data_IF_853289989833
#
_entry.id   IF_853289989833
#
_cell.length_a   1.000
_cell.length_b   1.000
_cell.length_c   1.000
_cell.angle_alpha   90.00
_cell.angle_beta   90.00
_cell.angle_gamma   90.00
#
_symmetry.space_group_name_H-M   'P 1'
#
loop_
_entity.id
_entity.type
_entity.pdbx_description
1 polymer ?
#
# COMPACT_ATOMS: atom_id res chain seq x y z
N UNK A 1 -8.87 31.01 3.87
CA UNK A 1 -10.14 30.37 2.05
C UNK A 1 -10.71 29.30 2.37
N UNK A 2 -12.05 29.37 1.80
CA UNK A 2 -12.88 27.69 1.77
C UNK A 2 -12.81 27.78 0.38
N UNK A 3 -12.31 26.69 0.67
CA UNK A 3 -11.83 25.77 -1.27
C UNK A 3 -13.21 25.48 -1.28
N UNK A 4 -14.40 25.71 -1.93
CA UNK A 4 -14.98 25.37 -2.46
C UNK A 4 -14.40 24.13 -3.35
N UNK A 5 -15.02 22.66 -3.23
CA UNK A 5 -13.99 21.77 -4.10
C UNK A 5 -14.95 21.68 -4.69
N UNK A 6 -14.44 21.99 -6.51
CA UNK A 6 -15.28 21.42 -7.87
C UNK A 6 -15.54 20.30 -7.25
N UNK A 7 -17.12 19.45 -7.67
CA UNK A 7 -17.22 18.42 -8.19
C UNK A 7 -16.60 17.52 -9.13
N UNK A 8 -16.10 18.50 -10.11
CA UNK A 8 -15.17 17.65 -10.95
C UNK A 8 -13.43 17.18 -10.54
N UNK A 9 -13.27 17.60 -9.64
CA UNK A 9 -11.66 17.81 -9.30
C UNK A 9 -12.05 16.61 -8.04
N UNK A 10 -11.09 15.64 -8.48
CA UNK A 10 -10.60 14.08 -8.13
C UNK A 10 -10.10 14.33 -6.36
N UNK A 11 -10.88 13.68 -5.31
CA UNK A 11 -10.43 14.05 -4.05
C UNK A 11 -9.08 14.43 -3.83
N UNK A 12 -8.56 15.18 -3.14
CA UNK A 12 -7.18 15.45 -2.74
C UNK A 12 -6.47 14.32 -1.81
N UNK A 13 -5.33 14.09 -2.09
CA UNK A 13 -4.77 12.89 -1.07
C UNK A 13 -4.13 13.85 0.03
N UNK A 14 -3.83 14.72 0.16
CA UNK A 14 -3.83 15.58 1.32
C UNK A 14 -4.98 15.76 2.21
N UNK A 15 -4.52 15.50 3.29
CA UNK A 15 -5.38 14.98 4.97
C UNK A 15 -5.07 15.96 5.86
N UNK A 16 -6.11 16.25 6.40
CA UNK A 16 -5.31 17.20 7.89
C UNK A 16 -6.27 16.44 9.06
N UNK A 17 -4.95 15.93 9.72
CA UNK A 17 -5.18 15.35 10.88
C UNK A 17 -4.65 15.83 12.23
N UNK A 18 -5.72 15.58 13.24
CA UNK A 18 -5.87 16.31 14.32
C UNK A 18 -4.61 15.61 15.18
N UNK A 19 -4.23 16.54 15.90
CA UNK A 19 -3.05 15.85 16.48
C UNK A 19 -3.88 15.36 18.51
N UNK A 20 -3.52 14.02 18.74
CA UNK A 20 -4.33 13.60 19.79
C UNK A 20 -4.15 14.23 21.13
N UNK A 21 -2.99 15.10 21.10
CA UNK A 21 -2.54 16.22 22.58
C UNK A 21 -3.80 17.52 22.23
N UNK A 22 -4.39 17.76 21.59
CA UNK A 22 -5.12 19.12 20.78
C UNK A 22 -4.80 20.45 20.88
N UNK A 23 -3.01 20.08 20.38
CA UNK A 23 -2.46 21.43 20.40
C UNK A 23 -2.13 21.74 18.80
N UNK A 24 -3.17 21.01 17.44
CA UNK A 24 -2.86 21.40 16.52
C UNK A 24 -3.40 20.40 15.34
N UNK A 25 -3.20 20.67 13.98
CA UNK A 25 -3.20 19.60 13.18
C UNK A 25 -2.13 19.55 11.99
N UNK A 26 -1.88 18.27 11.78
CA UNK A 26 -1.04 17.99 10.62
C UNK A 26 -1.46 17.71 9.20
N UNK A 27 -0.68 18.32 8.21
CA UNK A 27 -1.20 17.42 6.79
C UNK A 27 -0.73 16.34 6.66
N UNK A 28 -1.17 15.09 5.95
CA UNK A 28 -0.52 13.86 5.76
C UNK A 28 -0.91 13.70 4.37
N UNK A 29 -0.57 12.96 3.44
CA UNK A 29 -0.53 12.26 1.99
C UNK A 29 -0.86 11.31 2.71
N UNK A 30 -2.54 10.88 2.24
CA UNK A 30 -2.75 9.62 1.93
C UNK A 30 -2.50 8.94 0.89
N UNK A 31 -2.71 7.67 1.82
CA UNK A 31 -1.74 6.60 0.54
C UNK A 31 -2.92 5.94 -0.61
N UNK A 32 -2.66 5.42 -1.24
CA UNK A 32 -3.43 5.20 -2.59
C UNK A 32 -4.25 4.44 -2.22
N UNK A 33 -4.15 3.61 -1.62
CA UNK A 33 -5.42 2.33 -1.18
C UNK A 33 -6.18 3.38 -0.56
N UNK A 34 -6.25 3.77 0.58
CA UNK A 34 -6.77 4.33 1.46
C UNK A 34 -7.86 5.48 0.08
N UNK A 35 -7.32 6.29 -0.45
CA UNK A 35 -7.68 6.94 -1.85
C UNK A 35 -8.82 5.99 -2.29
N UNK A 36 -8.37 4.78 -2.97
CA UNK A 36 -9.12 3.91 -4.07
C UNK A 36 -10.52 3.92 -2.89
N UNK A 37 -10.14 2.90 -1.99
CA UNK A 37 -11.06 2.91 -0.47
C UNK A 37 -12.27 4.02 -0.84
N UNK A 38 -11.87 5.15 -0.39
CA UNK A 38 -12.70 6.37 -0.57
C UNK A 38 -13.50 6.67 -1.31
N UNK A 39 -13.23 6.46 -2.66
CA UNK A 39 -13.40 6.42 -3.84
C UNK A 39 -14.90 5.55 -4.14
N UNK A 40 -14.69 4.39 -3.30
CA UNK A 40 -15.64 3.44 -3.89
C UNK A 40 -14.64 2.50 -4.80
N UNK A 41 -13.50 2.73 -5.24
CA UNK A 41 -12.97 1.82 -6.21
C UNK A 41 -12.33 0.28 -5.38
N UNK A 42 -11.97 0.46 -4.11
CA UNK A 42 -11.89 -0.61 -3.61
C UNK A 42 -12.95 -0.70 -2.44
N UNK A 43 -12.92 -1.98 -2.22
CA UNK A 43 -14.07 -2.68 -0.84
C UNK A 43 -12.96 -2.33 0.23
N UNK A 44 -13.52 -2.24 1.67
CA UNK A 44 -12.83 -2.21 3.23
C UNK A 44 -11.66 -3.47 3.07
N UNK A 45 -12.30 -4.99 3.13
CA UNK A 45 -11.45 -6.00 2.73
C UNK A 45 -10.17 -5.73 1.86
N UNK A 46 -10.43 -5.27 -0.05
CA UNK A 46 -9.39 -4.86 -0.27
C UNK A 46 -8.52 -4.09 0.08
N UNK A 47 -8.81 -2.62 0.84
CA UNK A 47 -8.52 -1.86 0.96
C UNK A 47 -7.47 -2.28 2.30
N UNK A 48 -7.86 -3.47 3.08
CA UNK A 48 -7.04 -3.78 4.44
C UNK A 48 -6.17 -4.78 3.72
N UNK A 49 -5.87 -5.86 2.55
CA UNK A 49 -5.20 -6.69 2.45
C UNK A 49 -3.73 -5.32 1.54
N UNK A 50 -4.12 -4.01 0.87
CA UNK A 50 -3.18 -3.59 0.73
C UNK A 50 -2.52 -3.21 1.49
N UNK A 51 -3.37 -2.54 2.65
CA UNK A 51 -2.72 -2.21 3.84
C UNK A 51 -1.41 -2.86 4.30
N UNK A 52 -2.06 -4.44 4.33
CA UNK A 52 -1.25 -5.01 5.19
C UNK A 52 0.44 -6.27 4.48
N UNK A 53 -0.09 -5.47 2.98
CA UNK A 53 1.13 -5.59 2.00
C UNK A 53 2.03 -5.00 2.21
N UNK A 54 1.33 -3.28 2.84
CA UNK A 54 2.84 -2.16 2.69
C UNK A 54 3.20 -2.38 3.67
N UNK A 55 2.86 -3.08 5.18
CA UNK A 55 2.85 -3.27 6.08
C UNK A 55 4.08 -4.18 6.18
N UNK A 56 3.91 -5.12 5.86
CA UNK A 56 4.87 -6.62 5.54
C UNK A 56 6.07 -6.31 4.89
N UNK A 57 5.93 -5.51 3.60
CA UNK A 57 7.10 -4.94 2.80
C UNK A 57 7.98 -3.80 3.68
N UNK A 58 7.24 -3.06 4.54
CA UNK A 58 7.95 -1.86 5.38
C UNK A 58 8.90 -2.30 6.20
N UNK A 59 8.09 -3.65 7.21
CA UNK A 59 8.83 -3.71 7.80
C UNK A 59 9.82 -5.57 8.16
N UNK A 60 9.48 -6.09 6.81
CA UNK A 60 10.38 -7.28 6.31
C UNK A 60 11.16 -7.12 5.68
N UNK A 61 10.91 -6.40 4.51
CA UNK A 61 12.10 -5.95 3.27
C UNK A 61 12.83 -4.73 3.42
N UNK A 62 11.87 -3.51 3.93
CA UNK A 62 12.61 -1.69 3.92
C UNK A 62 13.05 -1.84 5.42
N UNK A 63 12.68 -2.69 6.69
CA UNK A 63 13.07 -2.35 7.74
C UNK A 63 14.22 -3.25 7.80
N UNK A 64 14.33 -4.27 7.05
CA UNK A 64 15.62 -5.01 7.07
C UNK A 64 17.25 -4.72 6.48
N UNK A 65 16.67 -3.50 4.99
CA UNK A 65 17.65 -2.73 4.43
C UNK A 65 17.98 -1.21 5.42
N UNK A 66 16.96 -1.28 7.01
CA UNK A 66 17.48 0.18 7.47
C UNK A 66 17.88 -0.21 9.00
N UNK A 67 18.07 -1.94 9.26
CA UNK A 67 18.27 -2.33 10.69
C UNK A 67 19.51 -1.68 10.99
N UNK A 68 20.46 -1.94 10.57
CA UNK A 68 21.71 -1.55 10.91
C UNK A 68 22.23 -0.09 11.09
N UNK A 69 21.20 0.57 11.17
CA UNK A 69 21.17 2.20 11.31
C UNK A 69 20.97 2.21 12.87
N UNK A 70 20.19 1.39 13.53
CA UNK A 70 19.57 1.58 14.71
C UNK A 70 20.56 0.63 15.90
N UNK A 71 21.72 -0.03 15.57
CA UNK A 71 22.38 -0.33 16.69
C UNK A 71 21.85 -1.64 17.73
N UNK A 72 21.02 -2.18 17.38
CA UNK A 72 19.89 -2.60 18.74
C UNK A 72 20.60 -3.70 18.51
N UNK A 73 21.74 -4.36 18.83
CA UNK A 73 22.53 -5.15 19.65
C UNK A 73 21.90 -6.70 19.34
N UNK A 74 21.07 -6.78 18.66
CA UNK A 74 20.78 -8.01 17.66
C UNK A 74 21.93 -8.38 16.95
N UNK A 75 22.35 -9.94 16.22
CA UNK A 75 22.91 -10.20 16.07
C UNK A 75 23.73 -9.78 14.69
N UNK A 76 24.85 -10.13 14.19
CA UNK A 76 25.88 -9.13 13.67
C UNK A 76 24.71 -9.94 11.87
N UNK A 77 24.12 -9.31 11.11
CA UNK A 77 23.09 -9.91 9.94
C UNK A 77 21.22 -9.94 10.56
N UNK A 78 21.20 -8.88 11.64
CA UNK A 78 20.42 -8.15 12.45
C UNK A 78 18.58 -8.25 12.58
N UNK A 79 18.23 -9.29 11.80
CA UNK A 79 16.81 -9.26 11.62
C UNK A 79 16.31 -9.88 12.71
N UNK A 80 15.40 -9.12 13.32
CA UNK A 80 13.81 -9.51 14.34
C UNK A 80 13.21 -10.27 14.01
N UNK A 81 12.68 -11.02 15.24
CA UNK A 81 11.65 -12.00 14.92
C UNK A 81 10.51 -11.88 14.40
N UNK A 82 10.47 -10.09 14.82
CA UNK A 82 9.35 -9.73 13.84
C UNK A 82 9.49 -9.30 12.32
N UNK A 83 11.01 -8.57 11.95
CA UNK A 83 11.43 -8.61 11.02
C UNK A 83 11.30 -10.15 10.19
N UNK A 84 11.34 -10.95 10.28
CA UNK A 84 11.46 -12.33 9.45
C UNK A 84 9.88 -12.85 9.63
N UNK A 85 9.65 -13.06 10.22
CA UNK A 85 7.83 -12.85 10.40
C UNK A 85 7.47 -11.98 8.87
N UNK A 86 7.35 -10.83 9.05
CA UNK A 86 7.16 -9.63 7.78
C UNK A 86 8.02 -10.06 6.94
N UNK A 87 9.03 -10.51 6.69
CA UNK A 87 9.40 -10.71 5.19
C UNK A 87 8.84 -12.26 4.72
N UNK A 88 8.46 -12.96 5.85
CA UNK A 88 8.01 -14.34 5.49
C UNK A 88 6.73 -14.11 4.94
N UNK A 89 5.59 -13.58 5.51
CA UNK A 89 4.23 -13.41 5.23
C UNK A 89 4.82 -12.05 3.51
N UNK A 90 5.05 -11.10 3.67
CA UNK A 90 5.25 -10.72 2.66
C UNK A 90 5.62 -11.63 1.13
N UNK A 91 6.54 -12.77 1.33
CA UNK A 91 6.55 -13.56 0.00
C UNK A 91 5.71 -14.58 -0.06
N UNK A 92 4.89 -14.77 1.24
CA UNK A 92 3.27 -15.83 1.26
C UNK A 92 2.36 -14.56 -0.03
N UNK A 93 2.10 -13.53 0.32
CA UNK A 93 1.25 -12.52 -0.22
C UNK A 93 1.83 -12.29 -2.03
N UNK A 94 2.61 -12.35 -2.09
CA UNK A 94 3.33 -12.32 -3.31
C UNK A 94 3.12 -13.53 -4.17
N UNK A 95 3.70 -14.94 -3.91
CA UNK A 95 3.21 -16.11 -4.47
C UNK A 95 1.72 -16.10 -4.25
N UNK A 96 0.90 -15.67 -3.92
CA UNK A 96 -0.65 -15.56 -3.76
C UNK A 96 -1.03 -15.11 -4.90
N UNK A 97 -0.58 -13.69 -5.36
CA UNK A 97 -0.90 -12.65 -6.29
C UNK A 97 -0.60 -13.30 -7.39
N UNK A 98 0.97 -13.93 -7.94
CA UNK A 98 1.32 -14.18 -8.76
C UNK A 98 2.17 -13.13 -9.13
N UNK A 99 2.97 -13.74 -10.41
CA UNK A 99 4.09 -12.94 -10.87
C UNK A 99 3.63 -12.09 -12.03
N UNK A 100 2.61 -12.33 -12.68
CA UNK A 100 1.71 -11.45 -13.42
C UNK A 100 1.11 -10.09 -12.74
N UNK A 101 0.51 -10.40 -12.02
CA UNK A 101 0.20 -9.38 -11.27
C UNK A 101 0.89 -8.45 -9.84
N UNK A 102 1.86 -9.14 -9.78
CA UNK A 102 2.37 -8.37 -8.45
C UNK A 102 2.82 -7.09 -8.87
N UNK A 103 3.62 -6.89 -9.77
CA UNK A 103 4.28 -6.03 -10.57
C UNK A 103 3.01 -4.71 -10.29
N UNK A 104 1.80 -4.85 -11.00
CA UNK A 104 0.65 -3.76 -10.59
C UNK A 104 0.43 -3.73 -8.72
N UNK A 105 0.01 -5.04 -8.26
CA UNK A 105 -0.01 -4.85 -6.65
C UNK A 105 1.10 -4.45 -6.39
N UNK A 106 1.92 -4.53 -5.88
CA UNK A 106 3.35 -3.73 -5.85
C UNK A 106 3.84 -2.27 -6.29
N UNK A 107 3.11 -2.17 -6.81
CA UNK A 107 3.53 -0.35 -8.02
C UNK A 107 1.77 0.29 -6.64
N UNK A 108 1.16 0.01 -6.75
CA UNK A 108 -0.33 0.46 -6.10
C UNK A 108 0.13 0.46 -4.45
N UNK A 109 0.33 -0.50 -3.55
CA UNK A 109 0.65 -0.58 -2.38
C UNK A 109 2.19 -0.57 -1.86
N UNK A 110 2.96 -0.57 -2.40
CA UNK A 110 4.03 0.05 -1.67
C UNK A 110 4.67 1.37 -2.17
N UNK A 111 4.79 1.47 -3.76
CA UNK A 111 5.60 2.56 -4.59
C UNK A 111 4.13 3.48 -4.34
N UNK A 112 3.18 3.38 -3.92
CA UNK A 112 2.14 4.42 -4.14
C UNK A 112 1.27 5.63 -5.20
N UNK A 113 1.73 4.25 -6.39
CA UNK A 113 0.93 4.43 -7.95
C UNK A 113 -0.47 4.28 -7.95
N UNK A 114 -1.21 5.19 -8.49
CA UNK A 114 -2.35 5.01 -8.98
C UNK A 114 -2.57 3.76 -10.15
N UNK A 115 -3.33 3.23 -10.11
CA UNK A 115 -3.78 2.21 -11.35
C UNK A 115 -3.17 2.77 -12.71
N UNK A 116 -3.74 3.59 -12.85
CA UNK A 116 -3.84 4.92 -14.15
C UNK A 116 -2.40 5.06 -14.56
N UNK A 117 -1.67 5.27 -13.79
CA UNK A 117 -0.09 5.42 -13.93
C UNK A 117 0.56 4.39 -14.05
N UNK A 118 0.02 3.23 -13.28
CA UNK A 118 0.60 1.98 -13.74
C UNK A 118 0.44 1.62 -15.12
N UNK A 119 -0.59 1.87 -15.49
CA UNK A 119 -1.09 1.08 -16.62
C UNK A 119 -0.57 2.07 -17.87
N UNK A 120 -0.26 3.34 -17.87
CA UNK A 120 0.42 4.43 -18.63
C UNK A 120 2.04 4.09 -18.76
N UNK A 121 2.60 4.24 -17.74
CA UNK A 121 4.17 3.70 -17.43
C UNK A 121 5.00 2.33 -17.36
N UNK A 122 3.90 1.42 -17.41
CA UNK A 122 4.31 0.38 -16.73
C UNK A 122 3.29 -1.02 -17.34
N UNK A 123 2.01 -0.74 -17.60
CA UNK A 123 0.80 -1.67 -18.61
C UNK A 123 1.38 -2.21 -19.94
N UNK A 124 1.91 -1.38 -20.58
CA UNK A 124 2.50 -2.24 -21.93
C UNK A 124 1.20 -1.94 -23.04
N UNK A 125 0.29 -1.13 -22.95
CA UNK A 125 -1.02 -0.59 -23.69
C UNK A 125 -2.18 -0.49 -22.52
N UNK A 126 -2.05 -1.42 -21.65
CA UNK A 126 -3.23 -2.04 -20.66
C UNK A 126 -4.03 -0.62 -20.35
N UNK A 127 -5.18 -0.76 -20.13
CA UNK A 127 -6.36 0.61 -20.22
C UNK A 127 -6.73 0.65 -18.85
N UNK A 128 -6.79 2.04 -18.21
CA UNK A 128 -6.96 1.72 -16.65
C UNK A 128 -7.84 1.00 -16.20
N UNK A 129 -8.96 1.00 -16.51
CA UNK A 129 -10.14 0.01 -16.45
C UNK A 129 -9.62 -1.62 -16.32
N UNK A 130 -8.50 -2.07 -16.88
CA UNK A 130 -8.40 -3.15 -16.76
C UNK A 130 -7.19 -2.91 -15.39
N UNK A 131 -6.76 -2.44 -15.62
CA UNK A 131 -5.86 -2.36 -14.08
C UNK A 131 -6.57 -2.37 -12.75
N UNK A 132 -7.26 -1.47 -12.73
CA UNK A 132 -8.46 -0.98 -11.58
C UNK A 132 -8.97 -2.73 -11.35
N UNK A 133 -9.66 -3.49 -12.72
CA UNK A 133 -10.00 -4.91 -11.94
C UNK A 133 -8.97 -5.83 -11.29
N UNK A 134 -7.56 -5.56 -11.93
CA UNK A 134 -6.47 -7.06 -12.15
C UNK A 134 -6.20 -6.48 -10.49
N UNK A 135 -5.92 -5.55 -10.07
CA UNK A 135 -5.83 -4.70 -8.57
C UNK A 135 -6.78 -5.36 -8.22
N UNK A 136 -8.13 -5.02 -8.34
CA UNK A 136 -9.41 -5.51 -7.62
C UNK A 136 -8.97 -7.18 -7.49
N UNK A 137 -8.40 -8.20 -7.91
CA UNK A 137 -8.33 -9.48 -8.43
C UNK A 137 -6.99 -9.74 -7.08
N UNK A 138 -6.30 -9.33 -7.39
CA UNK A 138 -5.03 -9.60 -6.64
C UNK A 138 -5.09 -8.99 -4.96
N UNK A 139 -5.78 -8.11 -4.59
CA UNK A 139 -6.13 -7.76 -3.21
C UNK A 139 -7.20 -8.84 -2.78
N UNK A 140 -8.13 -9.43 -3.74
CA UNK A 140 -8.95 -10.53 -2.93
C UNK A 140 -7.83 -11.54 -2.71
N UNK A 141 -7.43 -12.00 -3.53
CA UNK A 141 -6.36 -12.97 -3.51
C UNK A 141 -5.36 -12.95 -2.36
N UNK A 142 -5.12 -11.97 -1.98
CA UNK A 142 -4.41 -11.61 -0.52
C UNK A 142 -5.44 -11.19 0.38
N UNK A 143 -6.45 -11.11 0.59
CA UNK A 143 -7.52 -11.22 1.78
C UNK A 143 -7.87 -12.72 1.81
N UNK A 144 -7.76 -13.77 0.81
CA UNK A 144 -8.10 -14.44 0.63
C UNK A 144 -7.34 -15.51 1.76
N UNK A 145 -6.21 -15.56 1.49
CA UNK A 145 -4.64 -15.39 1.94
C UNK A 145 -4.81 -15.50 3.56
N UNK A 146 -5.25 -14.31 3.84
CA UNK A 146 -5.00 -13.60 5.26
C UNK A 146 -6.29 -14.20 5.75
N UNK A 147 -7.24 -15.03 5.40
CA UNK A 147 -8.88 -15.15 5.69
C UNK A 147 -9.58 -14.16 6.45
N UNK A 148 -9.49 -13.28 5.59
CA UNK A 148 -10.34 -12.14 5.64
C UNK A 148 -11.37 -12.09 5.49
#
# INVERSE_FOLDING_TARGET
MTHIADPRRKPSRLTVERLSDGFGARTRVMPMVECLERRGTLTARQARAGVRIYQAWALGIMGARDGDATGNGSDPGGYTAAQLDAAREYREMRNAVGARLWPLCFSVTCEDWSPARFANERGGGMHKAAAVELLRLSLDLVADLLGE
#
